data_IF_044775614991
#
_entry.id   IF_044775614991
#
_cell.length_a   1.000
_cell.length_b   1.000
_cell.length_c   1.000
_cell.angle_alpha   90.00
_cell.angle_beta   90.00
_cell.angle_gamma   90.00
#
_symmetry.space_group_name_H-M   'P 1'
#
loop_
_entity.id
_entity.type
_entity.pdbx_description
1 polymer ?
#
# COMPACT_ATOMS: atom_id res chain seq x y z
N UNK A 1 6.43 8.62 -67.68
CA UNK A 1 5.53 9.49 -68.85
C UNK A 1 4.03 8.69 -68.81
N UNK A 2 3.19 9.19 -69.32
CA UNK A 2 1.43 8.48 -69.14
C UNK A 2 0.63 8.39 -67.21
N UNK A 3 0.07 9.14 -67.13
CA UNK A 3 -0.53 9.91 -66.79
C UNK A 3 -1.87 9.54 -67.16
N UNK A 4 -3.25 9.95 -65.85
CA UNK A 4 -4.34 10.06 -66.04
C UNK A 4 -5.42 8.68 -65.72
N UNK A 5 -6.34 8.90 -64.52
CA UNK A 5 -7.50 9.86 -64.99
C UNK A 5 -7.72 9.25 -63.32
N UNK A 6 -8.73 10.92 -63.08
CA UNK A 6 -9.61 10.92 -61.76
C UNK A 6 -11.38 10.32 -62.37
N UNK A 7 -12.20 9.60 -61.33
CA UNK A 7 -13.54 9.39 -61.67
C UNK A 7 -14.04 9.80 -60.46
N UNK A 8 -15.13 11.10 -60.69
CA UNK A 8 -15.75 11.38 -59.79
C UNK A 8 -17.06 10.05 -59.31
N UNK A 9 -17.36 10.15 -57.90
CA UNK A 9 -18.88 9.93 -57.43
C UNK A 9 -19.22 10.88 -56.04
N UNK A 10 -19.68 11.90 -56.43
CA UNK A 10 -20.50 12.57 -54.92
C UNK A 10 -21.94 11.50 -54.55
N UNK A 11 -21.72 11.37 -53.61
CA UNK A 11 -23.53 10.87 -53.21
C UNK A 11 -23.72 11.27 -52.21
N UNK A 12 -24.49 12.06 -51.96
CA UNK A 12 -25.27 12.52 -51.04
C UNK A 12 -25.67 12.27 -49.52
N UNK A 13 -25.56 12.65 -48.99
CA UNK A 13 -26.05 12.18 -47.15
C UNK A 13 -26.38 13.74 -46.53
N UNK A 14 -27.71 14.14 -46.55
CA UNK A 14 -27.85 15.25 -45.85
C UNK A 14 -29.41 14.84 -44.82
N UNK A 15 -29.57 15.45 -43.49
CA UNK A 15 -30.38 14.87 -42.89
C UNK A 15 -30.32 13.80 -41.86
N UNK A 16 -29.71 14.18 -40.83
CA UNK A 16 -29.65 13.87 -39.18
C UNK A 16 -29.18 15.09 -38.32
N UNK A 17 -29.61 16.35 -38.61
CA UNK A 17 -29.74 17.70 -37.59
C UNK A 17 -30.83 17.28 -36.71
N UNK A 18 -31.23 16.60 -35.19
CA UNK A 18 -32.44 17.22 -34.34
C UNK A 18 -31.63 15.70 -33.36
N UNK A 19 -31.64 15.94 -32.29
CA UNK A 19 -31.59 15.60 -30.79
C UNK A 19 -30.20 15.89 -29.99
N UNK A 20 -30.01 17.54 -29.96
CA UNK A 20 -29.44 17.51 -28.22
C UNK A 20 -30.05 18.90 -28.19
N UNK A 21 -30.21 18.75 -26.40
CA UNK A 21 -29.69 18.01 -25.25
C UNK A 21 -30.75 17.82 -24.05
N UNK A 22 -30.69 16.51 -23.43
CA UNK A 22 -31.20 16.58 -22.28
C UNK A 22 -30.21 15.67 -21.48
N UNK A 23 -29.48 16.46 -21.40
CA UNK A 23 -28.07 16.02 -20.20
C UNK A 23 -28.57 17.01 -19.26
N UNK A 24 -30.06 16.64 -18.81
CA UNK A 24 -29.86 16.72 -16.61
C UNK A 24 -28.60 15.85 -16.77
N UNK A 25 -27.66 15.74 -16.36
CA UNK A 25 -26.78 15.40 -15.40
C UNK A 25 -27.20 15.07 -14.06
N UNK A 26 -27.51 13.49 -13.72
CA UNK A 26 -28.25 13.14 -12.43
C UNK A 26 -27.01 13.93 -11.16
N UNK A 27 -26.99 15.32 -11.35
CA UNK A 27 -25.95 15.32 -9.95
C UNK A 27 -26.70 15.20 -9.05
N UNK A 28 -26.10 13.92 -8.48
CA UNK A 28 -26.16 12.91 -7.37
C UNK A 28 -25.44 13.10 -6.10
N UNK A 29 -25.83 14.68 -6.17
CA UNK A 29 -24.94 15.19 -4.81
C UNK A 29 -25.86 14.93 -3.88
N UNK A 30 -25.22 14.23 -2.71
CA UNK A 30 -26.05 13.63 -1.13
C UNK A 30 -26.58 14.70 -0.79
N UNK A 31 -27.67 15.17 -0.53
CA UNK A 31 -28.39 15.98 0.37
C UNK A 31 -28.32 15.32 1.90
N UNK A 32 -27.87 15.88 2.73
CA UNK A 32 -27.86 16.11 3.99
C UNK A 32 -29.37 15.96 4.80
N UNK A 33 -30.17 14.85 5.17
CA UNK A 33 -30.90 15.08 5.86
C UNK A 33 -30.88 15.20 7.40
N UNK A 34 -30.95 16.00 7.63
CA UNK A 34 -30.88 16.60 9.40
C UNK A 34 -31.72 16.12 10.21
N UNK A 35 -31.25 15.14 11.63
CA UNK A 35 -32.10 14.14 12.18
C UNK A 35 -33.68 14.83 12.89
N UNK A 36 -34.04 16.22 12.90
CA UNK A 36 -34.79 16.96 13.29
C UNK A 36 -35.81 17.83 12.46
N UNK A 37 -36.62 17.15 11.48
CA UNK A 37 -37.24 18.44 11.19
C UNK A 37 -38.63 19.13 11.69
N UNK A 38 -38.71 18.70 12.70
CA UNK A 38 -39.46 18.93 13.84
C UNK A 38 -39.08 20.07 14.90
N UNK A 39 -38.89 21.14 14.33
CA UNK A 39 -38.91 22.32 15.55
C UNK A 39 -38.17 23.74 15.12
N UNK A 40 -38.90 24.68 14.96
CA UNK A 40 -38.95 25.92 14.65
C UNK A 40 -37.85 26.75 15.87
N UNK A 41 -36.64 26.70 15.56
CA UNK A 41 -35.74 27.49 16.11
C UNK A 41 -34.78 27.46 14.98
N UNK A 42 -34.71 27.96 14.48
CA UNK A 42 -33.03 28.23 13.67
C UNK A 42 -31.91 28.61 14.43
N UNK A 43 -31.68 27.38 15.34
CA UNK A 43 -30.05 27.56 15.46
C UNK A 43 -29.39 26.76 14.62
N UNK A 44 -28.94 27.23 13.55
CA UNK A 44 -27.81 26.87 12.21
C UNK A 44 -27.19 26.27 13.20
N UNK A 45 -27.19 24.54 12.74
CA UNK A 45 -25.91 23.82 13.40
C UNK A 45 -24.77 24.11 12.85
N UNK A 46 -23.77 23.86 13.91
CA UNK A 46 -22.16 24.39 13.46
C UNK A 46 -21.96 23.19 12.83
N UNK A 47 -22.19 21.91 12.89
CA UNK A 47 -21.70 21.08 12.16
C UNK A 47 -22.52 21.05 11.02
N UNK A 48 -23.59 21.14 10.13
CA UNK A 48 -24.14 21.65 9.43
C UNK A 48 -23.43 22.62 8.55
N UNK A 49 -22.83 23.71 9.08
CA UNK A 49 -22.06 24.77 8.63
C UNK A 49 -20.68 24.20 8.17
N UNK A 50 -20.00 23.72 8.91
CA UNK A 50 -18.65 23.17 8.81
C UNK A 50 -18.66 22.01 7.50
N UNK A 51 -19.56 21.24 7.38
CA UNK A 51 -20.00 20.09 6.42
C UNK A 51 -20.22 20.81 4.86
N UNK A 52 -21.10 21.82 5.57
CA UNK A 52 -21.15 22.56 3.35
C UNK A 52 -19.99 23.49 3.51
N UNK A 53 -18.93 24.27 4.74
CA UNK A 53 -17.80 24.75 4.22
C UNK A 53 -16.93 23.84 3.81
N UNK A 54 -16.76 22.43 4.25
CA UNK A 54 -15.75 21.15 4.01
C UNK A 54 -16.36 20.33 2.59
N UNK A 55 -17.39 20.44 1.71
CA UNK A 55 -18.13 20.26 0.39
C UNK A 55 -17.33 21.42 -0.18
N UNK A 56 -17.80 22.34 0.00
CA UNK A 56 -17.65 23.85 -0.81
C UNK A 56 -16.07 23.82 -1.49
N UNK A 57 -15.81 23.97 0.21
CA UNK A 57 -13.90 24.08 -0.51
C UNK A 57 -13.39 22.94 -1.25
N UNK A 58 -13.72 21.29 -1.44
CA UNK A 58 -13.50 20.63 -2.11
C UNK A 58 -13.79 21.07 -3.32
N UNK A 59 -14.94 21.07 -3.80
CA UNK A 59 -15.49 21.74 -4.85
C UNK A 59 -14.84 22.69 -5.46
N UNK A 60 -14.21 23.55 -4.70
CA UNK A 60 -13.55 25.22 -5.21
C UNK A 60 -11.94 24.51 -5.64
N UNK A 61 -11.45 23.36 -4.75
CA UNK A 61 -10.70 22.37 -5.25
C UNK A 61 -9.29 23.64 -4.38
N UNK A 62 -9.53 23.78 -2.88
CA UNK A 62 -8.57 24.45 -2.20
C UNK A 62 -8.63 23.45 -1.22
N UNK A 63 -7.94 22.17 -1.70
CA UNK A 63 -7.45 21.00 -0.64
C UNK A 63 -7.34 21.26 0.77
N UNK A 64 -6.36 22.30 0.79
CA UNK A 64 -5.97 22.34 2.28
C UNK A 64 -7.32 23.07 2.91
N UNK A 65 -7.60 23.57 3.08
CA UNK A 65 -8.86 24.41 3.85
C UNK A 65 -10.18 23.43 3.99
N UNK A 66 -10.28 22.73 2.45
CA UNK A 66 -11.14 21.57 2.56
C UNK A 66 -11.09 20.70 3.66
N UNK A 67 -9.50 19.69 3.64
CA UNK A 67 -8.86 19.08 4.72
C UNK A 67 -9.16 19.67 6.07
N UNK A 68 -9.22 20.78 6.41
CA UNK A 68 -8.93 21.32 7.37
C UNK A 68 -10.81 21.50 8.08
N UNK A 69 -11.50 21.52 7.09
CA UNK A 69 -12.97 22.09 7.51
C UNK A 69 -13.24 20.46 7.75
N UNK A 70 -13.03 19.49 6.56
CA UNK A 70 -13.36 18.54 6.78
C UNK A 70 -12.81 17.74 8.26
N UNK A 71 -11.72 17.64 9.01
CA UNK A 71 -11.12 17.33 10.14
C UNK A 71 -12.10 17.59 11.31
N UNK A 72 -12.65 19.37 10.97
CA UNK A 72 -13.38 19.51 12.17
C UNK A 72 -15.20 18.84 12.53
N UNK A 73 -15.53 18.36 11.20
CA UNK A 73 -16.85 18.40 11.10
C UNK A 73 -16.67 16.58 11.80
N UNK A 74 -15.10 15.79 11.09
CA UNK A 74 -15.13 14.43 11.49
C UNK A 74 -14.92 14.31 13.37
N UNK A 75 -14.30 15.88 13.60
CA UNK A 75 -14.25 15.98 15.01
C UNK A 75 -15.69 15.85 15.90
N UNK A 76 -16.04 16.88 15.37
CA UNK A 76 -17.30 17.38 16.11
C UNK A 76 -18.38 15.75 15.83
N UNK A 77 -18.57 15.27 14.76
CA UNK A 77 -19.51 13.60 14.52
C UNK A 77 -18.45 12.83 15.66
N UNK A 78 -17.02 12.57 16.02
CA UNK A 78 -16.51 12.16 17.42
C UNK A 78 -17.13 12.67 18.26
N UNK A 79 -17.51 13.57 18.59
CA UNK A 79 -17.85 14.15 19.77
C UNK A 79 -19.15 13.76 20.03
N UNK A 80 -20.33 13.79 19.26
CA UNK A 80 -20.99 13.68 19.19
C UNK A 80 -21.71 12.67 20.07
N UNK A 81 -20.96 11.45 19.77
CA UNK A 81 -21.96 9.64 20.33
C UNK A 81 -19.97 9.51 20.70
N UNK A 82 -19.82 9.73 22.03
CA UNK A 82 -18.55 9.34 22.71
C UNK A 82 -18.21 7.53 22.93
N UNK A 83 -19.33 6.91 22.78
CA UNK A 83 -19.21 5.29 22.86
C UNK A 83 -19.49 4.57 21.40
N UNK A 84 -19.42 5.13 20.47
CA UNK A 84 -19.27 3.97 19.51
C UNK A 84 -18.47 4.33 18.88
N UNK A 85 -17.70 2.93 18.07
CA UNK A 85 -16.51 2.50 17.22
C UNK A 85 -15.91 4.24 16.53
N UNK A 86 -14.87 4.77 16.54
CA UNK A 86 -14.54 6.50 16.41
C UNK A 86 -14.31 5.98 14.63
N UNK A 87 -13.67 4.93 13.88
CA UNK A 87 -13.75 4.62 12.93
C UNK A 87 -14.43 4.37 11.71
N UNK A 88 -15.42 3.57 11.98
CA UNK A 88 -16.68 3.65 11.25
C UNK A 88 -17.35 4.87 11.38
N UNK A 89 -17.58 5.61 12.49
CA UNK A 89 -18.34 6.89 12.41
C UNK A 89 -17.30 8.17 11.73
N UNK A 90 -16.41 8.00 11.46
CA UNK A 90 -15.28 9.06 10.81
C UNK A 90 -15.71 8.79 9.55
N UNK A 91 -15.53 6.72 9.45
CA UNK A 91 -15.84 6.74 7.99
C UNK A 91 -17.16 7.31 6.99
N UNK A 92 -18.28 6.97 8.34
CA UNK A 92 -19.68 7.36 8.10
C UNK A 92 -19.62 8.68 7.81
N UNK A 93 -19.56 9.59 8.42
CA UNK A 93 -19.92 11.08 8.45
C UNK A 93 -19.18 11.25 6.90
N UNK A 94 -17.67 11.21 6.89
CA UNK A 94 -17.31 11.59 5.49
C UNK A 94 -17.42 11.06 4.10
N UNK A 95 -18.04 9.69 3.81
CA UNK A 95 -19.12 8.90 3.20
C UNK A 95 -20.33 9.96 2.82
N UNK A 96 -20.96 10.30 3.79
CA UNK A 96 -22.30 10.82 3.47
C UNK A 96 -22.18 12.02 2.98
N UNK A 97 -21.09 12.59 3.13
CA UNK A 97 -20.20 14.02 3.01
C UNK A 97 -20.01 14.12 1.08
N UNK A 98 -19.65 12.58 0.69
CA UNK A 98 -18.48 12.29 -0.40
C UNK A 98 -17.55 13.24 -0.16
N UNK A 99 -16.46 12.94 0.79
CA UNK A 99 -15.44 13.06 0.90
C UNK A 99 -14.56 11.76 1.03
N UNK A 100 -13.34 12.10 0.39
CA UNK A 100 -12.20 10.99 -0.28
C UNK A 100 -11.58 10.74 1.52
N UNK A 101 -11.41 10.22 1.52
CA UNK A 101 -10.68 9.46 2.92
C UNK A 101 -10.56 8.15 2.88
N UNK A 102 -9.10 8.37 3.87
CA UNK A 102 -8.66 6.65 4.22
C UNK A 102 -8.90 6.72 5.91
N UNK A 103 -9.42 5.81 6.40
CA UNK A 103 -9.67 6.06 8.19
C UNK A 103 -9.44 4.45 8.72
N UNK A 104 -7.94 4.76 9.20
CA UNK A 104 -7.67 3.71 10.38
C UNK A 104 -7.52 3.85 12.38
N UNK A 105 -7.28 3.09 12.73
CA UNK A 105 -7.34 3.05 14.14
C UNK A 105 -8.33 2.22 15.40
N UNK A 106 -8.44 2.79 16.20
CA UNK A 106 -9.70 2.08 17.45
C UNK A 106 -10.16 3.54 17.95
N UNK A 107 -10.88 3.08 19.14
CA UNK A 107 -11.53 4.24 20.22
C UNK A 107 -10.86 5.22 20.60
N UNK A 108 -9.64 4.71 20.56
CA UNK A 108 -8.46 5.46 21.66
C UNK A 108 -7.73 6.42 20.69
N UNK A 109 -7.58 5.94 19.38
CA UNK A 109 -6.95 7.29 18.49
C UNK A 109 -7.28 6.61 17.16
N UNK A 110 -7.79 7.79 16.03
CA UNK A 110 -8.23 7.61 14.83
C UNK A 110 -7.55 8.38 14.06
N UNK A 111 -6.86 7.84 12.87
CA UNK A 111 -6.36 8.77 11.83
C UNK A 111 -7.17 8.38 10.50
N UNK A 112 -7.46 9.66 9.96
CA UNK A 112 -7.97 10.29 8.76
C UNK A 112 -7.28 10.80 7.92
N UNK A 113 -6.73 10.13 7.02
CA UNK A 113 -6.11 10.39 5.50
C UNK A 113 -6.65 11.10 4.84
N UNK A 114 -7.05 12.28 4.32
CA UNK A 114 -8.31 13.07 3.52
C UNK A 114 -7.33 13.33 2.38
N UNK A 115 -8.23 13.35 0.97
CA UNK A 115 -7.76 12.96 -0.15
C UNK A 115 -8.59 14.02 -1.05
N UNK A 116 -8.48 14.80 -2.14
CA UNK A 116 -9.48 14.98 -3.15
C UNK A 116 -10.13 13.56 -4.33
N UNK A 117 -11.31 13.56 -4.29
CA UNK A 117 -12.04 12.29 -4.98
C UNK A 117 -11.47 12.51 -6.64
N UNK A 118 -11.08 13.31 -7.25
CA UNK A 118 -10.37 13.43 -8.22
C UNK A 118 -8.79 13.00 -8.92
N UNK A 119 -7.75 12.80 -8.31
CA UNK A 119 -6.47 11.72 -8.57
C UNK A 119 -6.26 10.98 -7.83
N UNK A 120 -5.71 9.73 -8.33
CA UNK A 120 -5.34 8.62 -7.61
C UNK A 120 -3.73 8.84 -7.11
N UNK A 121 -3.30 9.87 -7.31
CA UNK A 121 -1.52 10.61 -6.95
C UNK A 121 -1.79 11.75 -6.44
N UNK A 122 -3.00 12.43 -5.77
CA UNK A 122 -3.19 13.83 -5.22
C UNK A 122 -2.50 13.82 -3.78
N UNK A 123 -2.04 14.60 -3.67
CA UNK A 123 -1.82 14.81 -1.93
C UNK A 123 -2.72 14.77 -1.12
N UNK A 124 -2.57 14.52 -0.11
CA UNK A 124 -2.94 13.75 1.26
C UNK A 124 -2.54 14.46 2.53
N UNK A 125 -4.13 14.61 2.87
CA UNK A 125 -3.67 15.81 4.33
C UNK A 125 -4.43 14.31 5.60
N UNK A 126 -2.95 14.21 6.22
CA UNK A 126 -3.54 12.87 7.61
C UNK A 126 -4.20 13.83 8.74
N UNK A 127 -4.78 13.79 9.15
CA UNK A 127 -5.21 14.38 11.01
C UNK A 127 -5.25 13.03 11.29
N UNK A 128 -4.63 13.13 12.66
CA UNK A 128 -5.14 12.63 14.43
C UNK A 128 -6.09 12.89 14.76
N UNK A 129 -6.71 11.58 15.67
CA UNK A 129 -7.84 12.49 16.58
C UNK A 129 -7.63 11.17 17.76
N UNK A 130 -7.65 12.03 18.62
CA UNK A 130 -7.71 11.48 19.90
C UNK A 130 -8.60 11.80 21.42
N UNK A 131 -8.92 11.23 22.37
CA UNK A 131 -9.61 11.54 23.37
C UNK A 131 -8.55 12.49 24.92
N UNK A 132 -8.62 13.34 24.83
CA UNK A 132 -7.96 13.98 25.84
C UNK A 132 -9.23 14.77 26.94
N UNK A 133 -9.03 14.95 28.23
CA UNK A 133 -10.41 15.53 29.16
C UNK A 133 -11.65 15.72 28.99
N UNK A 134 -12.01 14.65 28.37
CA UNK A 134 -13.16 14.07 27.76
C UNK A 134 -13.74 14.79 26.30
N UNK A 135 -12.94 15.63 25.38
CA UNK A 135 -12.73 16.40 24.59
C UNK A 135 -12.16 15.45 23.19
N UNK A 136 -12.60 15.30 21.89
CA UNK A 136 -11.63 15.29 21.22
C UNK A 136 -10.96 15.77 20.62
N UNK A 137 -9.74 15.94 20.50
CA UNK A 137 -8.21 16.68 20.32
C UNK A 137 -7.90 16.32 18.66
N UNK A 138 -8.12 17.21 17.82
CA UNK A 138 -6.98 16.88 16.43
C UNK A 138 -5.93 17.74 16.07
N UNK A 139 -4.92 16.65 15.11
CA UNK A 139 -3.54 17.68 15.07
C UNK A 139 -3.21 16.85 13.32
N UNK A 140 -2.73 18.15 12.58
CA UNK A 140 -2.78 17.67 11.33
C UNK A 140 -1.39 16.82 11.12
N UNK A 141 -1.02 15.89 10.77
CA UNK A 141 0.01 15.40 10.65
C UNK A 141 1.05 15.11 9.54
N UNK A 142 2.56 15.60 8.86
CA UNK A 142 3.37 15.86 7.98
C UNK A 142 3.27 15.23 7.10
N UNK A 143 2.62 13.87 7.04
CA UNK A 143 3.14 12.83 6.22
C UNK A 143 1.81 13.13 4.56
N UNK A 144 2.19 13.75 4.28
CA UNK A 144 1.11 13.58 2.59
C UNK A 144 1.64 13.10 1.68
N UNK A 145 0.91 12.87 0.86
CA UNK A 145 0.56 12.01 -0.70
C UNK A 145 1.23 10.09 -0.33
N UNK A 146 0.75 9.95 1.22
CA UNK A 146 1.02 8.14 1.79
C UNK A 146 -0.24 7.58 1.81
N UNK A 147 -0.55 6.78 1.37
CA UNK A 147 -1.57 5.97 1.62
C UNK A 147 -1.70 5.08 3.42
N UNK A 148 -2.71 5.84 3.90
CA UNK A 148 -3.13 4.75 5.25
C UNK A 148 -2.85 3.41 5.04
N UNK A 149 -2.09 2.58 5.87
CA UNK A 149 -2.21 1.62 6.11
C UNK A 149 -2.20 0.67 6.86
N UNK A 150 -2.23 1.49 8.43
CA UNK A 150 -2.50 0.92 9.65
C UNK A 150 -2.29 1.92 10.76
N UNK A 151 -2.70 1.68 12.06
CA UNK A 151 -2.43 2.58 13.38
C UNK A 151 -2.52 1.36 14.53
N UNK A 152 -0.76 1.66 15.39
CA UNK A 152 -1.41 1.12 16.57
C UNK A 152 -1.29 2.15 17.67
N UNK A 153 -1.47 2.04 18.52
CA UNK A 153 -1.78 2.70 20.09
C UNK A 153 -0.99 2.16 21.15
N UNK A 154 -0.26 2.69 22.16
CA UNK A 154 0.74 2.27 23.28
C UNK A 154 0.41 3.18 24.29
N UNK A 155 0.51 2.55 25.71
CA UNK A 155 0.03 3.48 27.15
C UNK A 155 -0.99 4.13 26.65
N UNK A 156 -2.19 4.17 26.10
CA UNK A 156 -3.68 4.19 26.06
C UNK A 156 -4.43 3.32 26.31
N UNK A 157 -5.30 3.35 27.35
CA UNK A 157 -5.83 2.11 27.54
C UNK A 157 -7.61 3.04 27.62
N UNK A 158 -8.70 2.46 27.18
CA UNK A 158 -10.17 2.96 27.27
C UNK A 158 -10.45 4.10 28.19
N UNK A 159 -10.44 3.88 29.44
CA UNK A 159 -10.38 4.36 30.40
C UNK A 159 -9.50 5.42 30.85
N UNK A 160 -7.97 5.73 30.32
CA UNK A 160 -7.33 6.75 30.48
C UNK A 160 -6.89 7.38 29.44
N UNK A 161 -6.89 8.80 29.76
CA UNK A 161 -5.63 9.94 29.42
C UNK A 161 -4.30 9.67 28.48
N UNK A 162 -4.28 10.03 27.46
CA UNK A 162 -2.90 9.77 27.16
C UNK A 162 -1.88 10.75 28.22
N UNK A 163 -0.72 9.59 28.58
CA UNK A 163 0.62 9.92 29.47
C UNK A 163 1.70 10.45 28.96
N UNK A 164 2.98 11.10 28.96
CA UNK A 164 4.17 11.40 28.16
C UNK A 164 4.33 10.45 28.02
N UNK A 165 4.25 8.75 28.42
CA UNK A 165 4.89 7.63 27.75
C UNK A 165 3.80 6.95 26.51
N UNK A 166 2.67 7.84 26.60
CA UNK A 166 1.90 7.45 24.94
C UNK A 166 2.30 7.58 23.70
N UNK A 167 2.07 6.41 23.03
CA UNK A 167 2.44 6.59 21.52
C UNK A 167 1.39 6.04 20.59
N UNK A 168 1.82 6.60 19.63
CA UNK A 168 1.10 6.33 18.26
C UNK A 168 1.81 5.87 17.46
N UNK A 169 1.96 5.15 16.22
CA UNK A 169 2.10 4.54 15.33
C UNK A 169 1.41 4.19 14.53
N UNK A 170 1.88 4.64 13.21
CA UNK A 170 0.99 5.02 12.02
C UNK A 170 1.93 4.64 10.37
N UNK A 171 1.11 3.60 10.39
CA UNK A 171 1.99 2.66 9.02
C UNK A 171 1.18 3.48 7.66
N UNK A 172 2.58 3.96 6.68
CA UNK A 172 1.67 4.19 5.40
C UNK A 172 2.52 3.52 4.47
N UNK A 173 2.31 3.59 3.52
CA UNK A 173 2.40 2.93 2.36
C UNK A 173 2.36 4.37 0.65
N UNK A 174 3.65 4.15 0.09
CA UNK A 174 3.63 4.81 -0.60
C UNK A 174 3.65 4.21 -1.89
N UNK A 175 2.77 4.25 -3.56
CA UNK A 175 2.95 3.52 -4.73
C UNK A 175 3.91 3.86 -5.46
N UNK A 176 4.89 2.44 -5.30
CA UNK A 176 6.21 2.70 -6.70
C UNK A 176 5.73 1.50 -7.30
N UNK A 177 5.79 1.75 -9.02
CA UNK A 177 5.58 0.81 -9.60
C UNK A 177 4.92 -0.13 -9.35
N UNK A 178 5.08 -1.71 -9.33
CA UNK A 178 3.92 -2.86 -8.96
C UNK A 178 3.47 -2.59 -7.72
N UNK A 179 3.81 -1.95 -6.76
CA UNK A 179 3.33 -1.98 -5.42
C UNK A 179 3.60 -1.04 -4.24
N UNK A 180 3.73 -1.64 -3.23
CA UNK A 180 3.55 -0.27 -2.04
C UNK A 180 4.74 -0.62 -1.60
N UNK A 181 5.25 0.78 -0.77
CA UNK A 181 6.75 1.02 0.03
C UNK A 181 6.01 1.45 1.08
N UNK A 182 6.12 0.59 2.41
CA UNK A 182 6.10 0.90 3.60
C UNK A 182 6.97 1.62 3.85
N UNK A 183 6.02 2.55 5.17
CA UNK A 183 6.93 4.01 6.26
C UNK A 183 6.36 3.90 7.23
N UNK A 184 6.82 3.59 8.40
CA UNK A 184 6.14 3.88 9.54
C UNK A 184 6.94 5.48 10.11
N UNK A 185 5.67 6.28 11.08
CA UNK A 185 6.04 7.17 12.09
C UNK A 185 5.10 7.03 13.01
N UNK A 186 6.38 7.26 14.04
CA UNK A 186 5.48 7.02 15.82
C UNK A 186 5.66 8.25 16.14
N UNK A 187 4.80 9.18 17.05
CA UNK A 187 4.78 10.29 17.61
C UNK A 187 4.93 9.58 19.22
N UNK A 188 5.30 10.30 19.56
CA UNK A 188 4.93 10.19 21.31
C UNK A 188 3.71 11.62 21.70
N UNK A 189 3.55 11.51 22.82
CA UNK A 189 3.03 12.40 23.30
C UNK A 189 3.92 13.52 24.23
N UNK A 190 4.10 14.48 24.02
CA UNK A 190 4.56 15.72 24.34
C UNK A 190 4.13 16.31 25.38
N UNK A 191 4.91 17.30 25.97
CA UNK A 191 3.84 18.48 26.74
C UNK A 191 2.97 19.25 26.41
N UNK A 192 2.21 19.71 26.97
CA UNK A 192 0.97 20.81 26.17
C UNK A 192 0.20 20.42 25.37
N UNK A 193 -0.29 19.32 25.20
CA UNK A 193 -1.98 18.62 24.47
C UNK A 193 -1.16 17.72 23.03
N UNK A 194 -0.10 17.92 22.47
CA UNK A 194 0.44 17.77 21.43
C UNK A 194 1.00 16.32 21.16
N UNK A 195 0.98 15.87 20.01
CA UNK A 195 1.96 14.72 19.62
C UNK A 195 3.14 15.00 18.66
N UNK A 196 4.33 15.11 19.12
CA UNK A 196 5.51 15.07 18.76
C UNK A 196 6.12 13.80 17.65
N UNK A 197 6.84 14.60 16.58
CA UNK A 197 7.48 13.10 15.89
C UNK A 197 8.59 12.39 16.72
N UNK A 198 8.52 11.34 17.15
CA UNK A 198 9.88 10.58 18.32
C UNK A 198 10.29 9.25 17.08
N UNK A 199 9.90 8.91 16.11
CA UNK A 199 10.78 7.74 14.77
C UNK A 199 10.11 7.77 13.65
N UNK A 200 10.99 7.97 12.77
CA UNK A 200 10.29 7.20 11.40
C UNK A 200 11.13 6.17 10.48
N UNK A 201 10.74 5.10 10.39
CA UNK A 201 11.13 3.81 9.93
C UNK A 201 10.95 4.24 8.36
N UNK A 202 11.88 4.35 7.41
CA UNK A 202 11.92 4.13 6.04
C UNK A 202 12.18 2.73 5.57
N UNK A 203 12.57 2.94 4.15
CA UNK A 203 13.20 1.53 2.96
C UNK A 203 14.19 0.86 3.51
N UNK A 204 15.41 1.90 4.17
CA UNK A 204 16.16 1.60 5.48
C UNK A 204 16.28 0.46 6.17
N UNK A 205 15.08 0.46 6.98
CA UNK A 205 14.70 -0.21 8.09
C UNK A 205 13.61 -1.33 7.76
N UNK A 206 12.36 -0.84 7.20
CA UNK A 206 11.52 -1.31 6.62
C UNK A 206 11.64 -2.53 5.35
N UNK A 207 12.70 -1.93 4.78
CA UNK A 207 12.95 -2.97 3.54
C UNK A 207 11.96 -2.22 1.98
N UNK A 208 12.50 -2.76 1.12
CA UNK A 208 11.71 -2.84 -0.19
C UNK A 208 10.80 -1.91 -0.76
N UNK A 209 10.09 -2.85 -1.76
CA UNK A 209 8.56 -3.05 -2.31
C UNK A 209 7.62 -3.87 -1.15
N UNK A 210 6.38 -3.72 -0.57
CA UNK A 210 5.80 -4.85 0.15
C UNK A 210 4.62 -4.63 0.84
N UNK A 211 4.57 -5.23 1.71
CA UNK A 211 3.62 -4.63 2.93
C UNK A 211 4.20 -4.39 4.46
N UNK A 212 3.22 -3.78 5.32
CA UNK A 212 3.25 -4.28 6.69
C UNK A 212 2.01 -4.44 7.23
N UNK A 213 2.24 -4.72 8.88
CA UNK A 213 0.95 -5.02 9.23
C UNK A 213 1.43 -5.17 10.69
N UNK A 214 0.30 -4.45 11.66
CA UNK A 214 0.55 -4.54 13.28
C UNK A 214 -0.07 -5.91 13.63
N UNK A 215 0.69 -6.21 14.84
CA UNK A 215 -0.21 -7.54 15.60
C UNK A 215 0.17 -7.26 17.25
N UNK A 216 -0.53 -7.69 17.56
CA UNK A 216 -1.16 -7.56 19.31
C UNK A 216 -1.34 -6.09 19.31
N UNK A 217 -1.61 -6.16 20.80
CA UNK A 217 -2.68 -4.84 21.26
C UNK A 217 -1.39 -4.01 22.39
N UNK A 218 -1.53 -3.10 22.99
CA UNK A 218 -0.85 -2.06 22.98
C UNK A 218 0.89 -2.30 23.73
N UNK A 219 1.65 -3.08 24.69
CA UNK A 219 2.71 -3.22 24.87
C UNK A 219 3.29 -4.27 24.37
N UNK A 220 2.50 -5.55 23.72
CA UNK A 220 2.52 -6.15 22.57
C UNK A 220 2.71 -6.39 21.49
N UNK A 221 2.45 -5.16 21.03
CA UNK A 221 2.68 -4.63 19.67
C UNK A 221 3.47 -4.98 18.66
N UNK A 222 3.97 -5.79 17.37
CA UNK A 222 4.50 -6.13 16.77
C UNK A 222 4.48 -5.08 16.03
N UNK A 223 5.70 -4.71 14.56
CA UNK A 223 5.11 -4.68 13.16
C UNK A 223 5.92 -5.74 12.61
N UNK A 224 5.01 -6.40 11.19
CA UNK A 224 5.75 -7.01 10.67
C UNK A 224 6.14 -6.75 9.28
N UNK A 225 7.17 -6.51 8.51
CA UNK A 225 7.16 -5.95 6.80
C UNK A 225 7.19 -7.43 6.58
N UNK A 226 6.75 -7.77 4.80
CA UNK A 226 7.08 -8.66 4.52
C UNK A 226 7.50 -7.74 2.79
N UNK A 227 8.98 -7.51 2.39
CA UNK A 227 9.14 -6.86 0.99
C UNK A 227 10.38 -7.31 0.37
N UNK A 228 10.18 -6.95 -0.71
CA UNK A 228 11.41 -7.45 -1.46
C UNK A 228 12.54 -6.14 -2.04
N UNK A 229 13.63 -6.68 -2.48
CA UNK A 229 14.38 -5.47 -3.35
C UNK A 229 14.59 -6.46 -4.59
N UNK A 230 15.34 -5.62 -5.67
CA UNK A 230 15.70 -5.72 -6.69
C UNK A 230 16.79 -7.01 -6.47
N UNK A 231 16.48 -8.04 -7.14
CA UNK A 231 18.00 -9.25 -6.94
C UNK A 231 19.07 -9.32 -7.89
N UNK A 232 19.85 -9.27 -7.58
CA UNK A 232 21.45 -9.28 -8.60
C UNK A 232 21.15 -10.40 -9.52
N UNK A 233 21.36 -10.30 -10.44
CA UNK A 233 20.97 -10.77 -12.20
C UNK A 233 19.91 -11.26 -12.93
N UNK A 234 18.75 -10.70 -11.64
CA UNK A 234 17.27 -10.84 -11.96
C UNK A 234 16.50 -9.81 -13.00
N UNK A 235 15.62 -9.58 -14.27
CA UNK A 235 15.17 -8.70 -14.69
C UNK A 235 13.99 -9.01 -13.56
N UNK A 236 13.06 -8.16 -13.02
CA UNK A 236 11.78 -8.62 -12.38
C UNK A 236 11.21 -7.48 -12.76
N UNK A 237 9.78 -8.27 -13.15
CA UNK A 237 8.72 -7.67 -13.55
C UNK A 237 7.73 -7.24 -12.21
N UNK A 238 6.62 -6.51 -12.73
CA UNK A 238 5.56 -6.08 -11.49
C UNK A 238 4.46 -7.31 -10.85
N UNK A 239 4.89 -8.23 -11.66
CA UNK A 239 4.12 -9.50 -11.20
C UNK A 239 4.39 -10.59 -11.22
N UNK A 240 5.83 -10.42 -11.61
CA UNK A 240 6.91 -12.06 -11.38
C UNK A 240 6.95 -12.23 -9.98
N UNK A 241 7.24 -13.19 -9.28
CA UNK A 241 7.59 -13.70 -7.70
C UNK A 241 8.80 -13.05 -7.69
N UNK A 242 9.20 -12.35 -6.29
CA UNK A 242 10.50 -11.83 -6.02
C UNK A 242 10.85 -12.36 -4.76
N UNK A 243 12.06 -12.27 -4.21
CA UNK A 243 12.58 -12.73 -3.30
C UNK A 243 12.46 -12.02 -2.21
N UNK A 244 11.36 -12.45 -1.22
CA UNK A 244 11.00 -11.52 0.25
C UNK A 244 11.56 -12.09 1.33
N UNK A 245 11.85 -10.61 2.26
CA UNK A 245 12.43 -10.36 3.44
C UNK A 245 11.53 -9.96 4.60
N UNK A 246 10.82 -11.08 5.18
CA UNK A 246 10.19 -10.74 6.31
C UNK A 246 10.68 -9.98 7.65
N UNK A 247 10.17 -8.40 8.37
CA UNK A 247 11.35 -8.14 8.99
C UNK A 247 10.18 -8.32 10.52
N UNK A 248 10.68 -8.38 11.48
CA UNK A 248 10.13 -8.15 12.57
C UNK A 248 10.68 -6.88 13.48
N UNK A 249 9.52 -6.25 14.06
CA UNK A 249 9.76 -4.87 14.98
C UNK A 249 9.25 -5.46 16.51
N UNK A 250 10.07 -5.24 17.36
CA UNK A 250 9.04 -5.34 18.56
C UNK A 250 8.96 -3.18 18.96
N UNK A 251 7.95 -3.09 19.35
CA UNK A 251 8.00 -1.82 20.07
C UNK A 251 8.05 -1.78 21.35
N UNK A 252 8.57 -0.69 21.74
CA UNK A 252 9.46 0.17 23.00
C UNK A 252 9.21 0.91 23.75
N UNK A 253 9.40 1.51 24.31
CA UNK A 253 9.46 2.47 25.22
C UNK A 253 9.99 3.99 24.01
N UNK A 254 10.84 3.50 23.46
CA UNK A 254 11.59 3.94 22.28
C UNK A 254 11.41 4.51 21.01
N UNK A 255 10.14 3.15 20.83
CA UNK A 255 9.85 3.10 19.54
C UNK A 255 9.88 1.86 18.83
N UNK A 256 10.31 1.24 17.42
CA UNK A 256 10.08 -0.08 17.07
C UNK A 256 11.51 0.06 16.86
N UNK A 257 12.07 -1.60 17.54
CA UNK A 257 13.36 -2.34 17.45
C UNK A 257 13.10 -3.52 16.82
N UNK A 258 14.12 -3.26 15.72
CA UNK A 258 14.15 -4.68 14.38
C UNK A 258 14.00 -5.93 15.86
N UNK A 259 13.50 -6.96 15.82
CA UNK A 259 14.06 -8.34 16.67
C UNK A 259 14.30 -9.58 15.68
N UNK A 260 13.74 -9.48 14.13
CA UNK A 260 14.25 -10.62 13.33
C UNK A 260 14.11 -9.85 11.83
N UNK A 261 14.92 -10.63 11.16
CA UNK A 261 14.67 -11.04 9.72
C UNK A 261 14.92 -12.12 9.50
N UNK A 262 14.00 -12.43 8.59
CA UNK A 262 14.57 -13.96 7.95
C UNK A 262 13.87 -13.83 6.32
N UNK A 263 14.37 -14.55 5.52
CA UNK A 263 13.71 -14.90 3.96
C UNK A 263 12.63 -15.58 3.91
N UNK A 264 11.81 -15.79 3.10
CA UNK A 264 10.28 -16.06 2.85
C UNK A 264 10.55 -17.53 1.92
N UNK A 265 11.06 -18.81 2.30
CA UNK A 265 11.28 -19.70 1.13
C UNK A 265 10.24 -19.33 0.33
N UNK A 266 10.63 -19.60 -0.86
CA UNK A 266 9.71 -20.05 -2.39
C UNK A 266 10.58 -20.49 -2.97
N UNK A 267 9.84 -21.28 -4.30
CA UNK A 267 11.05 -21.46 -5.40
C UNK A 267 11.81 -20.62 -6.13
N UNK A 268 10.94 -19.28 -6.21
CA UNK A 268 11.65 -18.43 -6.74
C UNK A 268 12.87 -18.14 -5.96
N UNK A 269 12.76 -17.66 -4.70
CA UNK A 269 14.00 -17.49 -3.89
C UNK A 269 15.76 -18.23 -3.94
N UNK A 270 14.49 -19.76 -3.89
CA UNK A 270 15.59 -20.99 -4.07
C UNK A 270 16.13 -21.01 -5.42
N UNK A 271 15.89 -20.72 -6.17
CA UNK A 271 16.53 -20.51 -7.59
C UNK A 271 17.12 -19.27 -8.14
N UNK A 272 16.79 -17.76 -7.41
CA UNK A 272 17.55 -17.04 -7.19
C UNK A 272 18.66 -17.34 -6.19
N UNK A 273 19.05 -17.96 -5.29
CA UNK A 273 20.08 -18.34 -4.02
C UNK A 273 20.95 -19.11 -5.06
N UNK A 274 20.35 -20.44 -5.57
CA UNK A 274 21.28 -21.19 -6.29
C UNK A 274 22.10 -20.34 -7.64
N UNK A 275 21.37 -19.51 -8.85
CA UNK A 275 22.21 -18.55 -9.28
C UNK A 275 23.14 -18.03 -8.77
N UNK A 276 22.75 -16.99 -7.55
CA UNK A 276 24.16 -16.30 -6.79
C UNK A 276 25.03 -17.07 -6.33
N UNK A 277 24.60 -18.18 -5.62
CA UNK A 277 26.00 -19.38 -4.99
C UNK A 277 26.47 -19.91 -6.85
N UNK A 278 26.35 -20.20 -7.52
CA UNK A 278 26.96 -20.32 -9.00
C UNK A 278 27.52 -18.94 -9.19
N UNK A 279 27.22 -18.12 -9.38
CA UNK A 279 28.18 -17.29 -9.55
C UNK A 279 29.24 -16.74 -9.07
N UNK A 280 28.71 -17.01 -7.49
CA UNK A 280 30.07 -17.18 -6.89
C UNK A 280 30.86 -17.85 -6.69
N UNK A 281 31.03 -18.97 -7.91
CA UNK A 281 31.65 -20.53 -8.06
C UNK A 281 31.85 -20.83 -6.19
N UNK A 282 30.27 -20.84 -5.43
CA UNK A 282 30.15 -21.89 -4.55
C UNK A 282 29.41 -22.32 -4.69
N UNK A 283 30.25 -23.91 -4.79
CA UNK A 283 29.55 -25.45 -5.06
C UNK A 283 28.96 -25.80 -3.48
N UNK A 284 29.18 -25.61 -2.07
CA UNK A 284 28.37 -25.82 -1.20
C UNK A 284 27.31 -25.28 -1.23
N UNK A 285 27.29 -23.91 -1.36
CA UNK A 285 25.82 -23.14 -0.92
C UNK A 285 25.14 -23.56 -2.22
N UNK A 286 25.32 -23.60 -3.52
CA UNK A 286 24.56 -24.40 -4.84
C UNK A 286 23.83 -25.95 -4.61
N UNK A 287 24.66 -26.87 -3.54
CA UNK A 287 24.49 -28.01 -3.15
C UNK A 287 23.21 -27.81 -2.01
N UNK A 288 22.92 -26.72 -1.21
CA UNK A 288 22.25 -27.13 -0.65
C UNK A 288 20.66 -26.38 -1.03
N UNK A 289 20.65 -26.09 -2.27
CA UNK A 289 19.57 -25.45 -3.15
C UNK A 289 19.00 -26.61 -4.22
N UNK A 290 19.46 -27.81 -3.83
CA UNK A 290 19.32 -28.59 -4.92
C UNK A 290 19.00 -30.56 -4.27
N UNK A 291 18.24 -31.15 -5.34
CA UNK A 291 18.04 -32.45 -4.59
C UNK A 291 19.19 -33.64 -5.06
N UNK A 292 19.80 -33.42 -5.97
CA UNK A 292 21.07 -34.07 -6.69
C UNK A 292 22.04 -33.08 -7.25
N UNK A 293 23.24 -33.09 -6.74
CA UNK A 293 24.42 -32.41 -7.20
C UNK A 293 24.77 -32.55 -8.33
N UNK A 294 24.32 -33.34 -9.28
CA UNK A 294 24.43 -33.36 -10.61
C UNK A 294 23.81 -32.23 -11.21
N UNK A 295 22.94 -31.80 -11.15
CA UNK A 295 22.19 -30.39 -11.59
C UNK A 295 23.16 -29.07 -11.45
N UNK A 296 23.89 -28.67 -10.62
CA UNK A 296 25.02 -28.24 -9.94
C UNK A 296 25.54 -28.50 -11.66
N UNK A 297 26.54 -29.51 -12.37
CA UNK A 297 27.21 -29.76 -13.08
C UNK A 297 26.26 -29.52 -14.28
N UNK A 298 25.15 -29.60 -14.38
CA UNK A 298 24.52 -29.47 -15.45
C UNK A 298 23.94 -28.01 -15.61
N UNK A 299 24.07 -27.33 -14.57
CA UNK A 299 23.93 -25.78 -14.85
C UNK A 299 25.32 -25.28 -15.37
N UNK A 300 26.27 -25.45 -14.92
CA UNK A 300 27.68 -25.42 -15.33
C UNK A 300 28.45 -25.80 -16.45
N UNK A 301 27.78 -26.41 -17.12
CA UNK A 301 27.51 -26.96 -18.30
C UNK A 301 26.68 -25.73 -19.30
N UNK A 302 25.65 -25.31 -18.69
CA UNK A 302 24.41 -24.19 -19.75
C UNK A 302 25.41 -22.87 -19.12
N UNK A 303 26.73 -22.91 -18.77
CA UNK A 303 27.25 -21.74 -18.64
C UNK A 303 26.67 -20.87 -17.14
N UNK A 304 25.39 -21.13 -16.78
CA UNK A 304 24.24 -20.70 -15.86
C UNK A 304 25.27 -19.24 -14.65
N UNK A 305 26.65 -19.58 -14.22
CA UNK A 305 27.41 -18.81 -13.38
C UNK A 305 28.06 -17.65 -14.29
N UNK A 306 27.74 -17.67 -15.64
CA UNK A 306 28.25 -16.64 -16.32
C UNK A 306 27.32 -15.08 -16.35
N UNK A 307 27.19 -14.26 -15.66
CA UNK A 307 26.32 -13.15 -15.53
C UNK A 307 26.41 -12.40 -17.14
N UNK A 308 27.48 -12.34 -17.71
CA UNK A 308 27.31 -11.87 -19.01
C UNK A 308 26.45 -12.39 -20.62
N UNK A 309 25.97 -13.79 -19.81
CA UNK A 309 25.20 -14.12 -21.12
C UNK A 309 23.60 -13.35 -20.88
N UNK A 310 23.31 -12.65 -19.57
CA UNK A 310 22.14 -12.04 -19.72
C UNK A 310 21.78 -12.30 -18.63
N UNK A 311 20.90 -11.24 -18.23
CA UNK A 311 20.06 -11.76 -16.66
C UNK A 311 18.71 -12.68 -16.50
N UNK A 312 18.43 -13.27 -15.41
CA UNK A 312 17.58 -14.12 -15.85
C UNK A 312 16.11 -13.45 -15.52
N UNK A 313 15.09 -14.15 -15.98
CA UNK A 313 13.63 -13.52 -15.42
C UNK A 313 12.55 -14.66 -15.62
N UNK A 314 12.24 -14.88 -14.74
CA UNK A 314 10.72 -15.73 -14.83
C UNK A 314 9.76 -15.47 -15.69
N UNK A 315 9.25 -16.50 -15.93
CA UNK A 315 7.80 -16.29 -17.25
C UNK A 315 7.13 -15.38 -16.34
N UNK A 316 6.00 -14.58 -16.65
CA UNK A 316 4.93 -13.62 -16.62
C UNK A 316 3.62 -14.22 -15.59
N UNK A 317 3.28 -13.86 -15.00
CA UNK A 317 1.90 -14.80 -14.40
C UNK A 317 2.47 -15.96 -13.55
N UNK A 318 3.31 -16.40 -13.48
CA UNK A 318 3.66 -17.36 -12.55
C UNK A 318 3.68 -17.10 -11.03
N UNK A 319 2.83 -18.19 -10.59
CA UNK A 319 2.42 -18.27 -9.34
C UNK A 319 3.89 -18.39 -8.15
N UNK A 320 3.59 -17.57 -7.21
CA UNK A 320 4.72 -17.86 -6.40
C UNK A 320 5.05 -19.28 -5.38
N UNK A 321 3.83 -19.84 -5.43
CA UNK A 321 4.10 -21.08 -5.36
C UNK A 321 4.06 -22.04 -6.18
N UNK A 322 4.53 -22.10 -7.11
CA UNK A 322 4.44 -23.00 -8.36
C UNK A 322 5.51 -23.95 -7.90
N UNK A 323 5.24 -25.50 -7.93
CA UNK A 323 5.92 -26.29 -7.87
C UNK A 323 6.88 -26.39 -9.54
N UNK A 324 6.77 -25.72 -10.23
CA UNK A 324 6.97 -25.79 -11.84
C UNK A 324 7.17 -24.79 -11.96
N UNK A 325 8.48 -23.63 -12.63
CA UNK A 325 8.57 -22.32 -13.04
C UNK A 325 9.46 -22.30 -14.33
N UNK A 326 9.46 -21.64 -15.23
CA UNK A 326 9.83 -21.02 -16.25
C UNK A 326 10.64 -19.88 -16.59
N UNK A 327 12.11 -20.31 -16.46
CA UNK A 327 12.67 -18.97 -16.38
C UNK A 327 13.72 -18.92 -17.57
N UNK A 328 13.58 -17.72 -17.96
CA UNK A 328 14.50 -16.92 -19.40
C UNK A 328 15.88 -17.09 -18.95
N UNK A 329 16.89 -16.36 -19.97
CA UNK A 329 18.30 -16.03 -19.54
C UNK A 329 18.32 -15.51 -20.95
N UNK A 330 18.35 -14.11 -20.92
CA UNK A 330 18.66 -13.28 -21.79
C UNK A 330 17.67 -13.44 -22.88
N UNK A 331 18.14 -13.78 -24.41
CA UNK A 331 17.18 -13.47 -25.46
C UNK A 331 16.75 -14.89 -25.71
N UNK A 332 17.54 -15.93 -25.32
CA UNK A 332 17.88 -17.22 -26.27
C UNK A 332 16.94 -18.27 -25.40
N UNK A 333 17.59 -18.23 -24.23
CA UNK A 333 17.71 -19.65 -23.09
C UNK A 333 16.20 -19.24 -22.79
N UNK A 334 15.53 -20.50 -22.49
CA UNK A 334 14.85 -20.69 -21.54
C UNK A 334 14.07 -22.37 -20.91
N UNK A 335 14.36 -21.97 -19.51
CA UNK A 335 14.73 -23.57 -18.70
C UNK A 335 13.22 -23.99 -17.55
N UNK A 336 12.76 -24.99 -18.08
CA UNK A 336 11.93 -24.86 -17.01
C UNK A 336 12.41 -26.05 -15.59
N UNK A 337 12.00 -25.73 -14.30
CA UNK A 337 12.93 -25.96 -13.20
C UNK A 337 11.95 -26.33 -12.44
N UNK A 338 11.72 -27.54 -11.91
CA UNK A 338 10.73 -28.32 -10.89
C UNK A 338 11.59 -27.84 -9.51
N UNK A 339 10.32 -27.53 -8.72
CA UNK A 339 10.73 -27.69 -7.11
C UNK A 339 9.97 -28.78 -6.27
N UNK A 340 10.65 -29.32 -5.19
CA UNK A 340 10.12 -30.29 -3.91
C UNK A 340 9.99 -29.01 -2.90
N UNK A 341 9.27 -29.53 -1.97
CA UNK A 341 9.19 -28.75 -0.46
C UNK A 341 9.60 -29.91 0.09
N UNK A 342 10.57 -29.40 0.95
CA UNK A 342 10.85 -30.64 2.27
C UNK A 342 11.41 -30.23 3.85
N UNK A 343 10.30 -30.23 4.06
CA UNK A 343 10.37 -29.56 5.87
C UNK A 343 10.13 -28.16 5.92
N UNK A 344 9.43 -27.73 5.09
CA UNK A 344 8.73 -26.36 4.81
C UNK A 344 10.10 -25.37 4.11
N UNK A 345 11.12 -25.66 3.50
CA UNK A 345 11.90 -25.75 2.47
C UNK A 345 11.97 -25.91 1.25
N UNK A 346 12.00 -24.71 0.35
CA UNK A 346 12.41 -25.19 -1.37
C UNK A 346 13.65 -25.60 -1.92
N UNK A 347 13.44 -27.15 -2.48
CA UNK A 347 14.79 -27.12 -3.37
C UNK A 347 14.69 -27.58 -4.37
N UNK A 348 15.65 -27.57 -5.67
CA UNK A 348 15.50 -27.66 -7.40
C UNK A 348 15.57 -29.16 -7.52
N UNK A 349 14.19 -29.67 -7.92
CA UNK A 349 14.46 -31.57 -8.61
C UNK A 349 14.90 -31.53 -9.69
N UNK A 350 15.00 -30.40 -10.69
CA UNK A 350 14.68 -30.56 -12.20
C UNK A 350 15.21 -29.60 -12.83
N UNK A 351 16.12 -29.69 -13.97
CA UNK A 351 15.55 -28.71 -15.19
C UNK A 351 15.78 -29.64 -16.50
N UNK A 352 14.91 -29.22 -17.17
CA UNK A 352 14.81 -28.96 -18.95
C UNK A 352 15.25 -27.97 -19.34
N UNK A 353 15.49 -27.94 -20.77
CA UNK A 353 15.42 -26.44 -21.48
C UNK A 353 14.37 -27.18 -22.24
N UNK A 354 14.05 -25.88 -22.72
CA UNK A 354 12.38 -25.30 -23.25
C UNK A 354 12.21 -24.28 -24.42
N UNK A 355 11.52 -24.24 -24.92
CA UNK A 355 11.20 -23.02 -25.67
C UNK A 355 10.62 -21.52 -25.23
N UNK A 356 11.17 -20.69 -25.93
CA UNK A 356 9.92 -19.21 -24.95
C UNK A 356 8.69 -19.06 -25.65
N UNK A 357 7.76 -20.10 -25.99
CA UNK A 357 6.79 -20.46 -26.55
C UNK A 357 5.75 -19.51 -25.47
N UNK A 358 5.89 -19.37 -24.55
CA UNK A 358 4.80 -18.70 -23.26
C UNK A 358 5.01 -17.05 -22.94
N UNK A 359 5.82 -17.06 -23.85
CA UNK A 359 5.82 -15.24 -24.00
C UNK A 359 4.74 -14.58 -24.63
#
# INVERSE_FOLDING_TARGET
>A
MTAGRSGFALAALAALAALAPFGAGCDRRPALVPASADSTAAVVDSFTVHARQAVDAWDAGDDAAAATASALVTREALEARPNAPWPERARGVLDSLGIGAEVTGNDRATVVNLFSRMRGEGDSWPWLFWRENGAVRAQALETRGWQLSGVAVRGMTEASEPTDSSQIAVLWSRRVGAGGQPQLTVWRRADGGRWDLAQTLGTDSLGGVGTGEFAGEDTTTELTTRTFRSTPYFDECATCPHVFQERRFAWGPDGFVRIGTHAVPSPYSTFTAFIAALVANDRAAASEQVVDPSLIDFARRFEWNQPSKGRWRVAPATDESAIEMVFFRGQKDAFRVTFESRDGLWVIAGFEPTTRAVE
#
